data_IF_166736603455
#
_entry.id   IF_166736603455
#
_cell.length_a   1.000
_cell.length_b   1.000
_cell.length_c   1.000
_cell.angle_alpha   90.00
_cell.angle_beta   90.00
_cell.angle_gamma   90.00
#
_symmetry.space_group_name_H-M   'P 1'
#
loop_
_entity.id
_entity.type
_entity.pdbx_description
1 polymer ?
#
# COMPACT_ATOMS: atom_id res chain seq x y z
N UNK A 1 23.62 -31.26 -18.55
CA UNK A 1 23.69 -29.91 -17.65
C UNK A 1 23.25 -28.36 -18.51
N UNK A 2 22.16 -28.72 -19.33
CA UNK A 2 21.93 -27.61 -20.32
C UNK A 2 20.81 -26.51 -19.71
N UNK A 3 20.01 -26.56 -18.56
CA UNK A 3 18.74 -26.19 -18.16
C UNK A 3 19.37 -24.90 -17.02
N UNK A 4 20.50 -24.93 -16.61
CA UNK A 4 20.49 -23.65 -15.29
C UNK A 4 20.77 -22.37 -16.17
N UNK A 5 21.27 -22.42 -17.63
CA UNK A 5 21.80 -21.30 -18.25
C UNK A 5 20.79 -19.75 -18.81
N UNK A 6 19.78 -20.84 -18.60
CA UNK A 6 18.25 -19.96 -18.97
C UNK A 6 17.47 -18.71 -18.11
N UNK A 7 17.77 -19.38 -16.76
CA UNK A 7 17.49 -18.53 -14.93
C UNK A 7 18.69 -17.27 -15.07
N UNK A 8 19.62 -16.76 -15.53
CA UNK A 8 20.45 -16.00 -15.54
C UNK A 8 20.09 -14.62 -16.73
N UNK A 9 19.39 -15.17 -17.69
CA UNK A 9 19.59 -14.39 -18.51
C UNK A 9 18.92 -13.31 -18.74
N UNK A 10 16.97 -13.79 -17.54
CA UNK A 10 16.36 -12.57 -17.31
C UNK A 10 16.61 -11.96 -16.74
N UNK A 11 17.78 -11.62 -15.81
CA UNK A 11 17.82 -10.93 -14.80
C UNK A 11 18.93 -9.84 -15.92
N UNK A 12 19.26 -9.65 -16.78
CA UNK A 12 20.27 -8.83 -17.73
C UNK A 12 19.85 -8.27 -18.95
N UNK A 13 18.64 -7.50 -18.85
CA UNK A 13 18.70 -7.31 -20.15
C UNK A 13 17.95 -6.10 -20.52
N UNK A 14 18.33 -5.25 -19.22
CA UNK A 14 17.83 -4.21 -19.29
C UNK A 14 18.31 -2.99 -19.22
N UNK A 15 20.16 -3.30 -19.10
CA UNK A 15 21.21 -2.41 -18.54
C UNK A 15 22.14 -2.08 -20.19
N UNK A 16 21.17 -0.78 -21.24
CA UNK A 16 22.40 -0.67 -21.67
C UNK A 16 21.42 0.68 -23.05
N UNK A 17 21.29 1.44 -22.33
CA UNK A 17 20.64 2.77 -23.39
C UNK A 17 20.97 3.67 -22.31
N UNK A 18 22.08 4.15 -22.12
CA UNK A 18 22.69 5.28 -21.49
C UNK A 18 22.35 6.45 -22.54
N UNK A 19 21.55 7.22 -21.69
CA UNK A 19 22.03 8.64 -20.92
C UNK A 19 20.95 9.01 -19.65
N UNK A 20 22.13 8.47 -18.93
CA UNK A 20 21.18 8.75 -17.36
C UNK A 20 21.68 7.51 -15.88
N UNK A 21 22.59 7.48 -16.30
CA UNK A 21 22.77 6.14 -14.39
C UNK A 21 23.17 7.28 -12.93
N UNK A 22 21.74 6.94 -13.11
CA UNK A 22 21.87 7.39 -11.69
C UNK A 22 20.35 7.59 -11.27
N UNK A 23 19.27 6.87 -11.69
CA UNK A 23 17.58 7.20 -11.48
C UNK A 23 17.30 6.00 -10.20
N UNK A 24 17.38 5.17 -10.21
CA UNK A 24 16.95 3.85 -9.45
C UNK A 24 16.82 3.70 -7.87
N UNK A 25 17.22 4.48 -7.16
CA UNK A 25 17.78 4.70 -5.66
C UNK A 25 17.45 5.43 -4.81
N UNK A 26 17.18 6.77 -5.34
CA UNK A 26 17.02 7.86 -4.41
C UNK A 26 15.61 8.61 -5.18
N UNK A 27 14.87 8.21 -5.00
CA UNK A 27 13.19 9.03 -5.65
C UNK A 27 12.75 10.40 -4.76
N UNK A 28 12.96 10.39 -3.85
CA UNK A 28 12.49 11.15 -2.25
C UNK A 28 13.21 12.86 -2.71
N UNK A 29 14.13 13.02 -2.64
CA UNK A 29 14.73 14.01 -3.04
C UNK A 29 14.97 14.82 -3.88
N UNK A 30 15.03 14.28 -5.39
CA UNK A 30 15.22 14.85 -6.70
C UNK A 30 13.76 15.74 -7.05
N UNK A 31 12.55 15.23 -7.28
CA UNK A 31 11.54 15.71 -7.08
C UNK A 31 11.40 17.38 -6.44
N UNK A 32 11.65 17.02 -5.06
CA UNK A 32 11.69 17.85 -4.51
C UNK A 32 13.26 19.02 -4.11
N UNK A 33 13.96 19.11 -4.48
CA UNK A 33 14.96 19.29 -5.19
C UNK A 33 14.88 20.25 -5.96
N UNK A 34 14.54 20.12 -6.96
CA UNK A 34 14.55 20.41 -8.56
C UNK A 34 13.09 21.59 -7.91
N UNK A 35 12.10 21.02 -7.31
CA UNK A 35 11.10 22.15 -6.87
C UNK A 35 11.54 23.35 -6.01
N UNK A 36 12.58 23.13 -5.22
CA UNK A 36 13.25 24.25 -4.43
C UNK A 36 14.27 24.91 -4.81
N UNK A 37 14.76 24.23 -5.58
CA UNK A 37 15.20 24.92 -6.69
C UNK A 37 14.86 25.67 -7.52
N UNK A 38 13.18 25.57 -8.42
CA UNK A 38 13.18 26.52 -9.42
C UNK A 38 12.47 27.76 -8.42
N UNK A 39 11.75 27.06 -6.69
CA UNK A 39 11.27 28.46 -6.20
C UNK A 39 12.51 29.43 -5.70
N UNK A 40 13.81 29.07 -5.80
CA UNK A 40 14.75 29.57 -5.36
C UNK A 40 15.24 30.86 -6.55
N UNK A 41 15.90 30.06 -7.60
CA UNK A 41 15.73 31.11 -8.96
C UNK A 41 14.46 32.13 -9.73
N UNK A 42 13.59 31.58 -9.37
CA UNK A 42 12.55 32.60 -9.58
C UNK A 42 12.40 33.82 -8.81
N UNK A 43 13.61 33.86 -8.05
CA UNK A 43 13.60 35.40 -7.18
C UNK A 43 14.75 36.22 -7.92
N UNK A 44 15.21 35.66 -8.97
CA UNK A 44 16.48 36.55 -10.07
C UNK A 44 15.99 36.66 -10.81
N UNK A 45 16.45 38.42 -11.74
CA UNK A 45 16.23 38.66 -12.59
C UNK A 45 15.02 38.37 -13.79
N UNK A 46 14.40 39.71 -14.10
CA UNK A 46 13.44 39.84 -14.65
C UNK A 46 12.80 39.35 -16.16
N UNK A 47 13.91 39.72 -17.22
CA UNK A 47 13.57 39.02 -18.00
C UNK A 47 14.38 37.98 -18.71
N UNK A 48 15.42 37.57 -18.16
CA UNK A 48 15.57 35.69 -18.17
C UNK A 48 14.45 34.96 -17.67
N UNK A 49 13.73 35.26 -16.34
CA UNK A 49 12.83 34.50 -15.87
C UNK A 49 11.49 34.42 -16.75
N UNK A 50 11.26 35.32 -17.97
CA UNK A 50 10.13 35.00 -18.62
C UNK A 50 10.70 33.87 -19.87
N UNK A 51 11.76 33.99 -20.26
CA UNK A 51 12.66 33.06 -21.11
C UNK A 51 12.32 31.77 -20.48
N UNK A 52 13.57 31.75 -19.00
CA UNK A 52 13.24 30.28 -18.22
C UNK A 52 12.07 29.74 -17.84
N UNK A 53 10.88 30.30 -17.37
CA UNK A 53 9.85 29.88 -17.43
C UNK A 53 9.05 29.02 -18.30
N UNK A 54 9.46 29.59 -19.57
CA UNK A 54 8.77 28.64 -20.56
C UNK A 54 9.62 27.09 -20.57
N UNK A 55 10.96 27.78 -20.51
CA UNK A 55 11.90 26.10 -20.62
C UNK A 55 11.45 25.20 -19.28
N UNK A 56 11.60 25.87 -17.67
CA UNK A 56 11.32 25.35 -16.51
C UNK A 56 9.59 24.58 -16.88
N UNK A 57 8.69 25.09 -17.20
CA UNK A 57 7.92 24.55 -17.67
C UNK A 57 7.38 23.23 -19.00
N UNK A 58 8.59 22.87 -19.89
CA UNK A 58 8.67 22.21 -20.59
C UNK A 58 9.56 21.25 -19.48
N UNK A 59 10.33 21.85 -19.30
CA UNK A 59 11.06 20.44 -18.31
C UNK A 59 10.29 19.80 -17.26
N UNK A 60 9.22 20.36 -16.67
CA UNK A 60 8.72 19.72 -15.93
C UNK A 60 7.23 18.58 -16.56
N UNK A 61 7.11 19.36 -17.73
CA UNK A 61 5.77 18.43 -18.53
C UNK A 61 6.77 17.33 -19.15
N UNK A 62 8.17 17.34 -19.15
CA UNK A 62 8.81 15.96 -19.89
C UNK A 62 9.16 14.92 -18.24
N UNK A 63 9.01 15.77 -17.23
CA UNK A 63 9.69 15.00 -15.83
C UNK A 63 7.92 13.88 -15.63
N UNK A 64 6.99 14.61 -16.20
CA UNK A 64 5.34 14.89 -15.84
C UNK A 64 4.77 13.41 -16.67
N UNK A 65 5.62 13.32 -18.22
CA UNK A 65 5.37 12.15 -18.83
C UNK A 65 6.55 10.99 -18.41
N UNK A 66 7.30 11.39 -17.76
CA UNK A 66 7.49 9.68 -17.10
C UNK A 66 6.97 8.84 -16.04
N UNK A 67 6.22 9.61 -15.25
CA UNK A 67 5.32 8.96 -14.22
C UNK A 67 4.52 7.71 -15.00
N UNK A 68 3.45 8.86 -15.67
CA UNK A 68 3.16 7.30 -16.46
C UNK A 68 3.49 6.19 -17.19
N UNK A 69 4.49 6.36 -17.58
CA UNK A 69 5.49 5.45 -18.23
C UNK A 69 6.14 4.41 -17.08
N UNK A 70 6.58 4.65 -15.68
CA UNK A 70 7.31 3.87 -14.42
C UNK A 70 5.71 3.03 -14.67
N UNK A 71 4.64 4.03 -14.09
CA UNK A 71 3.22 3.39 -13.45
C UNK A 71 2.98 2.08 -14.83
N UNK A 72 3.01 2.26 -15.89
CA UNK A 72 2.88 1.21 -16.64
C UNK A 72 3.42 0.20 -16.76
N UNK A 73 5.10 0.36 -16.56
CA UNK A 73 5.85 -0.70 -16.91
C UNK A 73 5.37 -1.59 -15.53
N UNK A 74 5.98 -1.06 -14.20
CA UNK A 74 5.13 -1.41 -12.93
C UNK A 74 4.31 -2.92 -13.14
N UNK A 75 2.55 -2.12 -13.72
CA UNK A 75 1.80 -3.07 -14.15
C UNK A 75 1.86 -3.71 -14.94
N UNK A 76 2.94 -3.73 -15.75
CA UNK A 76 3.31 -4.72 -17.24
C UNK A 76 3.99 -5.99 -16.17
N UNK A 77 5.08 -5.44 -15.29
CA UNK A 77 5.56 -6.36 -14.54
C UNK A 77 4.76 -7.03 -13.52
N UNK A 78 3.38 -6.55 -12.71
CA UNK A 78 2.70 -7.28 -12.25
C UNK A 78 2.02 -8.10 -12.30
N UNK A 79 1.65 -8.22 -13.68
CA UNK A 79 0.94 -8.69 -14.79
C UNK A 79 1.56 -9.93 -15.42
N UNK A 80 2.83 -9.68 -15.40
CA UNK A 80 3.86 -10.81 -16.15
C UNK A 80 4.20 -11.78 -15.14
N UNK A 81 4.21 -11.24 -13.12
CA UNK A 81 4.25 -12.14 -12.46
C UNK A 81 2.97 -12.89 -12.26
N UNK A 82 1.83 -12.42 -12.72
CA UNK A 82 0.50 -13.45 -12.06
C UNK A 82 0.55 -14.09 -13.67
N UNK A 83 0.88 -14.04 -14.35
CA UNK A 83 1.06 -14.99 -15.60
C UNK A 83 1.82 -16.33 -15.07
N UNK A 84 2.91 -16.09 -14.65
CA UNK A 84 3.62 -16.98 -13.89
C UNK A 84 3.47 -17.69 -13.05
N UNK A 85 2.87 -17.14 -12.22
CA UNK A 85 1.71 -18.12 -11.18
C UNK A 85 1.06 -18.52 -11.28
N UNK A 86 0.29 -18.35 -12.44
CA UNK A 86 -0.55 -19.14 -13.74
C UNK A 86 -0.51 -20.36 -13.68
N UNK A 87 0.88 -19.97 -14.17
CA UNK A 87 1.48 -21.18 -14.81
C UNK A 87 1.75 -22.24 -13.33
N UNK A 88 2.26 -21.70 -12.65
CA UNK A 88 2.78 -22.69 -11.88
C UNK A 88 1.87 -23.45 -11.10
N UNK A 89 0.79 -22.93 -10.71
CA UNK A 89 -1.15 -23.23 -10.40
C UNK A 89 -1.37 -24.52 -10.87
N UNK A 90 -1.30 -24.18 -12.60
CA UNK A 90 -1.63 -25.35 -13.20
C UNK A 90 -0.38 -26.52 -13.33
N UNK A 91 0.68 -26.62 -12.94
CA UNK A 91 1.86 -27.26 -13.19
C UNK A 91 1.23 -27.98 -11.25
N UNK A 92 1.21 -26.90 -10.90
CA UNK A 92 0.77 -28.01 -9.11
C UNK A 92 -0.26 -28.56 -9.22
N UNK A 93 -1.43 -28.03 -9.87
CA UNK A 93 -1.99 -28.94 -10.00
C UNK A 93 -2.15 -30.34 -10.83
N UNK A 94 -1.53 -30.30 -12.08
CA UNK A 94 -0.99 -31.68 -12.60
C UNK A 94 -0.12 -32.44 -12.04
N UNK A 95 1.36 -32.02 -10.85
CA UNK A 95 1.73 -32.74 -10.11
C UNK A 95 0.57 -33.66 -9.11
N UNK A 96 0.02 -33.29 -8.49
CA UNK A 96 -1.16 -33.56 -7.12
C UNK A 96 -1.87 -34.23 -7.74
N UNK A 97 -2.26 -34.72 -9.48
CA UNK A 97 -3.20 -35.11 -10.15
C UNK A 97 -2.53 -36.51 -10.11
N UNK A 98 -0.90 -36.32 -10.42
CA UNK A 98 -0.26 -37.55 -11.16
C UNK A 98 0.21 -38.26 -9.55
N UNK A 99 0.16 -37.56 -8.28
CA UNK A 99 0.46 -38.12 -7.43
C UNK A 99 -0.58 -38.89 -7.11
N UNK A 100 -1.82 -38.65 -6.82
CA UNK A 100 -3.33 -39.14 -6.58
C UNK A 100 -3.03 -40.83 -7.71
N UNK A 101 -2.90 -40.47 -8.52
CA UNK A 101 -3.10 -41.59 -9.73
C UNK A 101 -1.96 -42.49 -9.28
N UNK A 102 -0.96 -42.51 -8.60
CA UNK A 102 -0.11 -42.93 -8.08
C UNK A 102 -0.21 -43.77 -6.71
N UNK A 103 -1.09 -42.81 -6.10
CA UNK A 103 -1.59 -43.47 -4.39
C UNK A 103 -2.66 -44.63 -5.01
N UNK A 104 -3.42 -44.42 -5.81
CA UNK A 104 -4.76 -45.15 -6.42
C UNK A 104 -4.01 -46.58 -6.75
N UNK A 105 -2.85 -46.01 -7.88
CA UNK A 105 -2.53 -47.41 -8.74
C UNK A 105 -1.80 -48.37 -7.38
N UNK A 106 -0.73 -47.47 -6.53
CA UNK A 106 0.05 -48.02 -5.17
C UNK A 106 -1.21 -49.18 -4.39
N UNK A 107 -1.98 -48.59 -4.15
CA UNK A 107 -3.36 -49.41 -3.10
C UNK A 107 -4.15 -50.23 -3.86
N UNK A 108 -4.38 -50.15 -5.30
CA UNK A 108 -4.83 -50.93 -6.11
C UNK A 108 -3.81 -52.17 -6.22
N UNK A 109 -2.46 -51.90 -6.45
CA UNK A 109 -1.24 -53.16 -6.32
C UNK A 109 -1.54 -53.93 -4.97
N UNK A 110 -1.16 -53.27 -3.89
CA UNK A 110 -1.34 -53.96 -2.82
C UNK A 110 -2.20 -54.69 -2.50
N UNK A 111 -3.38 -54.09 -2.89
CA UNK A 111 -4.99 -55.04 -2.45
C UNK A 111 -5.06 -56.37 -3.28
N UNK A 112 -4.36 -56.08 -4.49
CA UNK A 112 -4.09 -57.37 -5.51
C UNK A 112 -3.32 -58.17 -4.90
N UNK A 113 -2.25 -58.26 -4.33
CA UNK A 113 -1.09 -58.81 -3.94
C UNK A 113 -1.36 -59.14 -2.73
N UNK A 114 -1.89 -58.74 -1.73
CA UNK A 114 -2.46 -59.38 -0.41
C UNK A 114 -3.70 -60.57 -0.68
N UNK A 115 -4.68 -59.91 -1.96
CA UNK A 115 -5.42 -61.27 -1.88
C UNK A 115 -4.83 -62.25 -2.65
N UNK A 116 -3.98 -62.28 -3.73
CA UNK A 116 -3.28 -63.20 -4.00
C UNK A 116 -2.32 -64.14 -3.46
N UNK A 117 -1.63 -63.91 -1.99
CA UNK A 117 -1.18 -63.70 -1.09
C UNK A 117 -1.92 -65.36 -0.02
N UNK A 118 -3.31 -64.74 -0.29
CA UNK A 118 -4.72 -65.58 0.50
C UNK A 118 -4.74 -66.60 0.18
N UNK A 119 -5.01 -66.57 -1.65
CA UNK A 119 -5.29 -67.65 -2.26
C UNK A 119 -4.27 -68.71 -2.02
N UNK A 120 -4.70 -69.79 -0.90
CA UNK A 120 -3.47 -70.74 -1.31
C UNK A 120 -3.12 -71.73 -1.93
N UNK A 121 -3.57 -71.25 -3.22
CA UNK A 121 -3.61 -71.85 -4.54
C UNK A 121 -2.86 -71.31 -5.42
N UNK A 122 -1.68 -71.15 -5.51
CA UNK A 122 -0.71 -71.19 -6.65
C UNK A 122 -1.44 -69.81 -7.86
N UNK A 123 -1.92 -68.99 -7.10
CA UNK A 123 -2.09 -67.77 -7.84
C UNK A 123 -0.32 -66.79 -7.55
N UNK A 124 0.27 -67.32 -8.90
CA UNK A 124 1.59 -66.81 -9.17
C UNK A 124 1.10 -65.44 -10.10
N UNK A 125 0.63 -64.79 -10.13
CA UNK A 125 -0.07 -63.06 -11.31
C UNK A 125 -1.37 -62.74 -10.56
N UNK A 126 -1.03 -61.64 -10.65
CA UNK A 126 -2.10 -60.46 -10.44
C UNK A 126 -2.37 -59.61 -11.66
N UNK A 127 -3.77 -59.32 -11.69
CA UNK A 127 -4.10 -58.17 -12.66
C UNK A 127 -4.11 -57.15 -12.74
N UNK A 128 -3.36 -56.32 -13.30
CA UNK A 128 -3.47 -54.63 -13.02
C UNK A 128 -3.52 -53.68 -14.35
N UNK A 129 -4.30 -53.34 -14.10
CA UNK A 129 -5.10 -52.27 -15.44
C UNK A 129 -5.34 -53.10 -16.95
N UNK A 130 -5.77 -54.52 -17.12
CA UNK A 130 -5.81 -55.43 -18.24
C UNK A 130 -4.59 -56.35 -18.25
N UNK A 131 -3.35 -55.99 -17.67
CA UNK A 131 -2.23 -57.06 -17.82
C UNK A 131 -1.75 -57.67 -16.70
N UNK A 132 -1.31 -58.84 -17.15
CA UNK A 132 -0.77 -59.78 -15.96
C UNK A 132 0.58 -59.31 -15.35
N UNK A 133 0.62 -59.47 -14.16
CA UNK A 133 2.14 -59.46 -13.73
C UNK A 133 2.40 -60.52 -12.99
N UNK A 134 3.42 -61.09 -12.56
CA UNK A 134 3.88 -61.93 -11.51
C UNK A 134 4.20 -61.09 -10.44
N UNK A 135 4.16 -62.11 -9.04
CA UNK A 135 4.41 -61.56 -7.46
C UNK A 135 5.84 -60.43 -7.72
N UNK A 136 6.86 -60.94 -8.06
CA UNK A 136 7.73 -60.06 -8.05
C UNK A 136 7.83 -58.90 -9.26
N UNK A 137 7.74 -58.50 -10.30
CA UNK A 137 7.02 -57.91 -11.42
C UNK A 137 6.26 -56.66 -10.83
N UNK A 138 5.16 -57.10 -9.81
CA UNK A 138 4.54 -56.31 -9.16
C UNK A 138 4.96 -55.60 -8.51
N UNK A 139 6.53 -56.18 -7.34
CA UNK A 139 7.27 -55.46 -6.41
C UNK A 139 8.01 -54.11 -6.95
N UNK A 140 8.39 -54.70 -8.63
CA UNK A 140 9.45 -53.86 -9.53
C UNK A 140 8.56 -52.80 -9.74
N UNK A 141 7.36 -52.87 -10.47
CA UNK A 141 6.41 -51.72 -11.05
C UNK A 141 5.82 -51.00 -9.32
N UNK A 142 5.61 -51.32 -8.00
CA UNK A 142 5.27 -50.72 -6.67
C UNK A 142 6.38 -49.81 -6.82
N UNK A 143 7.65 -50.49 -6.70
CA UNK A 143 8.76 -49.28 -6.18
C UNK A 143 8.86 -48.17 -7.04
N UNK A 144 8.30 -48.75 -8.78
CA UNK A 144 8.67 -47.85 -10.22
C UNK A 144 7.18 -46.57 -10.04
N UNK A 145 6.76 -46.71 -9.64
CA UNK A 145 5.55 -45.96 -8.94
C UNK A 145 5.71 -44.97 -7.92
N UNK A 146 6.21 -45.76 -6.86
CA UNK A 146 6.85 -44.63 -6.04
C UNK A 146 7.78 -43.96 -6.16
N UNK A 147 8.73 -44.13 -6.94
CA UNK A 147 10.04 -42.97 -7.37
C UNK A 147 9.01 -42.11 -8.19
N UNK A 148 8.21 -42.48 -9.12
CA UNK A 148 7.35 -41.36 -10.14
C UNK A 148 6.89 -40.75 -9.26
N UNK A 149 5.73 -41.17 -7.66
CA UNK A 149 5.36 -40.14 -6.67
C UNK A 149 6.58 -39.49 -6.13
N UNK A 150 7.25 -39.59 -5.72
CA UNK A 150 8.37 -39.08 -4.99
C UNK A 150 8.93 -37.69 -5.83
N UNK A 151 9.31 -38.12 -7.09
CA UNK A 151 9.92 -37.08 -8.03
C UNK A 151 8.55 -36.08 -8.10
N UNK A 152 7.25 -36.54 -8.53
CA UNK A 152 6.73 -35.24 -8.60
C UNK A 152 5.81 -34.95 -7.27
N UNK A 153 6.58 -35.31 -5.99
CA UNK A 153 6.02 -34.81 -4.84
C UNK A 153 7.15 -33.37 -4.25
N UNK A 154 8.29 -33.84 -4.91
CA UNK A 154 9.73 -32.85 -4.86
C UNK A 154 9.44 -31.80 -6.00
N UNK A 155 8.63 -31.70 -6.64
CA UNK A 155 8.23 -31.45 -7.95
C UNK A 155 7.24 -29.93 -7.22
N UNK A 156 6.46 -30.97 -6.35
CA UNK A 156 5.07 -29.95 -5.77
C UNK A 156 5.90 -28.83 -4.88
N UNK A 157 7.06 -29.61 -4.40
CA UNK A 157 7.54 -28.81 -2.93
C UNK A 157 8.29 -27.95 -3.49
N UNK A 158 8.87 -27.91 -5.03
CA UNK A 158 10.05 -26.93 -5.80
C UNK A 158 8.73 -25.81 -6.02
N UNK A 159 7.63 -25.93 -6.52
CA UNK A 159 6.62 -25.11 -7.34
C UNK A 159 6.04 -24.23 -6.07
N UNK A 160 5.72 -25.12 -4.83
CA UNK A 160 5.11 -24.18 -3.43
C UNK A 160 6.24 -22.98 -2.87
N UNK A 161 7.97 -23.38 -3.33
CA UNK A 161 8.71 -22.60 -2.86
C UNK A 161 9.18 -21.33 -3.95
N UNK A 162 8.82 -21.70 -5.22
CA UNK A 162 8.39 -21.04 -6.42
C UNK A 162 7.56 -20.13 -6.61
N UNK A 163 6.40 -20.28 -6.24
CA UNK A 163 4.84 -19.48 -5.94
C UNK A 163 5.43 -18.38 -4.53
N UNK A 164 5.87 -19.02 -3.33
CA UNK A 164 6.22 -17.83 -2.16
C UNK A 164 7.41 -16.43 -2.35
N UNK A 165 8.29 -17.33 -3.24
CA UNK A 165 9.27 -15.94 -3.74
C UNK A 165 8.54 -15.28 -4.97
N UNK A 166 7.55 -15.62 -6.26
CA UNK A 166 6.74 -14.42 -6.60
C UNK A 166 5.67 -13.50 -6.10
N UNK A 167 5.45 -14.57 -5.11
CA UNK A 167 4.59 -13.31 -3.83
C UNK A 167 4.92 -12.63 -3.47
N UNK A 168 6.46 -12.97 -2.89
CA UNK A 168 7.21 -11.58 -2.22
C UNK A 168 7.59 -10.35 -3.49
N UNK A 169 7.91 -11.22 -4.56
CA UNK A 169 8.20 -10.02 -5.60
C UNK A 169 7.00 -8.85 -5.63
N UNK A 170 5.30 -9.98 -6.42
CA UNK A 170 4.68 -9.05 -6.38
C UNK A 170 4.10 -7.69 -5.28
N UNK A 171 4.22 -8.62 -4.07
CA UNK A 171 3.95 -7.60 -3.19
C UNK A 171 5.16 -6.73 -2.73
N UNK A 172 6.44 -6.76 -3.57
CA UNK A 172 7.05 -5.52 -3.43
C UNK A 172 7.07 -4.47 -4.66
N UNK A 173 6.53 -4.93 -5.96
CA UNK A 173 6.25 -4.37 -7.22
C UNK A 173 4.46 -3.37 -6.51
N UNK A 174 4.18 -4.11 -5.67
CA UNK A 174 2.77 -3.40 -5.45
C UNK A 174 3.12 -2.29 -4.47
N UNK A 175 3.75 -2.37 -4.08
CA UNK A 175 4.68 -1.57 -2.64
C UNK A 175 5.15 -0.11 -3.80
N UNK A 176 6.13 -0.53 -4.28
CA UNK A 176 6.71 0.21 -5.11
C UNK A 176 5.46 1.35 -5.99
N UNK A 177 4.77 0.58 -7.11
CA UNK A 177 3.62 0.94 -7.05
C UNK A 177 2.85 2.11 -6.56
N UNK A 178 2.73 1.75 -5.16
CA UNK A 178 2.02 2.40 -4.48
C UNK A 178 2.85 4.03 -3.72
N UNK A 179 3.97 3.79 -4.24
CA UNK A 179 4.87 4.52 -3.83
C UNK A 179 5.32 5.86 -5.11
N UNK A 180 5.20 5.22 -5.99
CA UNK A 180 5.23 6.04 -7.64
C UNK A 180 4.35 7.00 -7.86
N UNK A 181 2.79 6.12 -7.45
CA UNK A 181 1.57 7.21 -7.81
C UNK A 181 1.42 7.97 -6.52
N UNK A 182 1.97 7.87 -5.95
CA UNK A 182 1.80 8.93 -4.54
C UNK A 182 2.87 9.58 -4.80
N UNK A 183 3.66 9.62 -5.16
CA UNK A 183 4.63 10.46 -5.89
C UNK A 183 4.33 11.19 -7.08
N UNK A 184 3.68 10.58 -7.89
CA UNK A 184 3.27 11.29 -8.81
C UNK A 184 1.88 12.25 -8.41
N UNK A 185 1.03 11.87 -7.53
CA UNK A 185 0.14 12.76 -7.16
C UNK A 185 0.69 13.86 -6.26
N UNK A 186 1.86 13.97 -5.41
CA UNK A 186 2.48 14.97 -4.82
C UNK A 186 3.13 16.19 -5.91
N UNK A 187 3.99 15.34 -6.86
CA UNK A 187 4.23 16.14 -7.73
C UNK A 187 3.58 16.83 -8.80
N UNK A 188 2.09 16.72 -9.06
CA UNK A 188 1.21 17.20 -9.96
C UNK A 188 0.49 17.89 -9.02
N UNK A 189 0.37 18.06 -7.79
CA UNK A 189 -0.06 19.18 -6.74
C UNK A 189 0.91 19.99 -6.53
N UNK A 190 2.09 19.80 -6.69
CA UNK A 190 3.40 20.76 -6.56
C UNK A 190 3.07 21.76 -7.97
N UNK A 191 3.48 21.05 -9.21
CA UNK A 191 3.31 21.36 -10.31
C UNK A 191 2.07 22.69 -10.78
N UNK A 192 1.33 22.18 -10.35
CA UNK A 192 -0.18 22.66 -10.29
C UNK A 192 -0.14 24.50 -9.49
N UNK A 193 0.85 23.92 -8.18
CA UNK A 193 0.92 25.19 -7.40
C UNK A 193 1.87 25.75 -7.88
N UNK A 194 2.84 25.75 -8.54
CA UNK A 194 4.09 26.35 -9.50
C UNK A 194 3.26 27.14 -10.37
N UNK A 195 2.69 26.68 -11.39
CA UNK A 195 1.85 26.79 -12.47
C UNK A 195 0.96 28.28 -12.38
N UNK A 196 0.32 28.32 -11.00
CA UNK A 196 -0.54 29.25 -10.70
C UNK A 196 0.38 30.53 -10.42
N UNK A 197 1.24 29.82 -9.71
CA UNK A 197 2.64 31.13 -9.04
C UNK A 197 3.37 31.90 -10.06
N UNK A 198 3.52 30.86 -11.00
CA UNK A 198 3.85 31.56 -12.21
C UNK A 198 2.81 32.62 -13.37
N UNK A 199 1.71 31.83 -13.34
CA UNK A 199 1.14 32.99 -13.58
C UNK A 199 0.48 34.11 -13.11
N UNK A 200 0.84 34.22 -11.81
CA UNK A 200 0.53 35.19 -10.86
C UNK A 200 1.65 36.52 -11.02
N UNK A 201 2.87 35.78 -11.18
CA UNK A 201 4.19 36.43 -11.05
C UNK A 201 4.10 37.34 -13.32
N UNK A 202 3.63 36.81 -13.50
CA UNK A 202 3.42 37.27 -15.35
C UNK A 202 2.35 38.17 -15.08
N UNK A 203 1.15 37.81 -14.55
CA UNK A 203 0.34 39.11 -14.22
C UNK A 203 0.54 40.75 -13.34
N UNK A 204 1.56 40.10 -12.35
CA UNK A 204 2.27 41.53 -11.92
C UNK A 204 3.35 41.98 -12.52
N UNK A 205 4.10 41.37 -13.12
CA UNK A 205 4.79 42.09 -14.43
C UNK A 205 4.50 42.64 -15.40
N UNK A 206 3.47 42.42 -15.95
CA UNK A 206 2.00 43.19 -16.80
C UNK A 206 1.82 44.16 -16.13
N UNK A 207 1.45 44.14 -14.92
CA UNK A 207 1.05 45.50 -14.04
C UNK A 207 2.36 46.73 -13.87
N UNK A 208 3.21 46.12 -13.37
CA UNK A 208 4.54 46.51 -13.17
C UNK A 208 4.67 47.66 -14.13
N UNK A 209 5.26 46.72 -16.01
CA UNK A 209 5.31 47.55 -16.99
C UNK A 209 4.08 48.33 -17.16
N UNK A 210 2.76 48.36 -17.15
CA UNK A 210 1.74 49.20 -16.91
C UNK A 210 2.13 50.67 -16.42
N UNK A 211 2.71 50.47 -14.83
CA UNK A 211 2.75 51.55 -14.17
C UNK A 211 3.54 52.43 -14.66
N UNK A 212 4.69 51.59 -15.02
CA UNK A 212 6.10 51.99 -15.22
C UNK A 212 5.84 53.12 -16.86
N UNK A 213 5.09 52.71 -17.48
CA UNK A 213 4.81 53.39 -18.73
C UNK A 213 4.26 54.34 -18.49
N UNK A 214 3.07 54.21 -17.55
CA UNK A 214 2.57 55.34 -16.81
C UNK A 214 3.59 56.70 -15.95
N UNK A 215 4.07 56.40 -15.42
CA UNK A 215 5.33 57.34 -14.01
C UNK A 215 6.21 58.08 -15.82
N UNK A 216 6.80 57.48 -16.42
CA UNK A 216 7.33 57.83 -17.73
C UNK A 216 6.60 58.62 -18.36
N UNK A 217 5.88 58.30 -18.98
CA UNK A 217 4.66 59.40 -19.50
C UNK A 217 4.37 60.63 -18.57
N UNK A 218 4.53 60.58 -17.40
CA UNK A 218 3.77 61.23 -16.57
C UNK A 218 4.85 62.55 -15.50
N UNK A 219 5.79 61.93 -16.02
CA UNK A 219 7.12 63.39 -15.26
C UNK A 219 6.96 64.37 -15.86
N UNK A 220 6.27 64.97 -16.80
CA UNK A 220 5.96 66.19 -17.07
C UNK A 220 4.85 66.71 -17.06
N UNK A 221 3.81 66.13 -15.95
CA UNK A 221 1.97 66.73 -15.73
C UNK A 221 2.30 66.47 -14.04
N UNK A 222 3.12 65.91 -13.50
CA UNK A 222 3.06 65.09 -12.17
C UNK A 222 3.14 65.38 -10.63
N UNK A 223 2.99 67.22 -10.95
CA UNK A 223 2.94 67.90 -9.85
C UNK A 223 1.85 67.91 -8.97
N UNK A 224 0.56 67.89 -9.59
CA UNK A 224 -0.66 67.74 -9.10
C UNK A 224 -0.94 66.67 -8.58
N UNK A 225 -0.91 65.60 -9.51
CA UNK A 225 -1.22 63.97 -9.46
C UNK A 225 -0.54 63.56 -8.35
N UNK A 226 0.47 63.77 -8.05
CA UNK A 226 1.64 63.38 -6.81
C UNK A 226 1.04 63.46 -5.43
N UNK A 227 -0.15 63.82 -5.17
CA UNK A 227 -1.10 64.77 -3.75
C UNK A 227 -2.06 63.80 -4.04
N UNK A 228 -2.29 63.10 -5.24
CA UNK A 228 -3.60 62.64 -5.04
C UNK A 228 -3.37 61.20 -4.76
N UNK A 229 -2.31 60.54 -5.32
CA UNK A 229 -1.32 59.27 -5.50
C UNK A 229 -0.95 59.03 -4.45
N UNK A 230 -0.70 59.95 -2.64
CA UNK A 230 -0.50 60.16 -1.71
C UNK A 230 -1.51 59.85 -0.96
N UNK A 231 -2.32 60.60 -1.25
CA UNK A 231 -3.88 60.07 -0.49
C UNK A 231 -4.57 58.72 -0.96
N UNK A 232 -4.29 58.62 -2.44
CA UNK A 232 -4.94 56.79 -2.52
C UNK A 232 -3.78 56.12 -1.78
N UNK A 233 -2.26 55.91 -1.37
CA UNK A 233 -1.30 55.00 -1.29
C UNK A 233 -1.91 55.40 0.29
N UNK A 234 -2.26 56.37 0.96
CA UNK A 234 -2.39 56.20 2.25
C UNK A 234 -3.88 55.92 2.40
N UNK A 235 -4.63 56.08 1.98
CA UNK A 235 -5.97 54.64 1.58
C UNK A 235 -5.93 53.61 1.63
N UNK A 236 -4.99 52.90 0.86
CA UNK A 236 -4.62 51.63 0.11
C UNK A 236 -3.91 51.05 1.36
N UNK A 237 -2.78 51.73 2.11
CA UNK A 237 -2.48 51.19 3.77
C UNK A 237 -3.43 51.35 4.40
N UNK A 238 -4.20 52.55 4.62
CA UNK A 238 -5.20 51.81 5.84
C UNK A 238 -6.17 50.75 5.40
N UNK A 239 -6.72 50.78 3.89
CA UNK A 239 -7.29 49.62 3.63
C UNK A 239 -6.41 48.41 3.84
N UNK A 240 -4.79 48.31 3.79
CA UNK A 240 -4.53 46.76 4.25
C UNK A 240 -4.63 46.21 5.32
N UNK A 241 -4.04 47.45 6.33
CA UNK A 241 -4.03 47.49 8.01
C UNK A 241 -5.34 46.73 8.24
N UNK A 242 -6.58 47.39 7.67
CA UNK A 242 -7.72 47.28 8.08
C UNK A 242 -8.43 45.72 7.86
N UNK A 243 -7.79 45.22 6.42
CA UNK A 243 -7.29 44.13 5.94
C UNK A 243 -6.54 42.80 6.59
N UNK A 244 -5.82 43.51 7.47
CA UNK A 244 -4.68 42.63 8.30
C UNK A 244 -5.06 42.68 9.72
N UNK A 245 -6.11 43.74 10.07
CA UNK A 245 -6.60 43.56 11.32
C UNK A 245 -8.20 42.54 11.40
N UNK A 246 -8.52 42.70 10.29
CA UNK A 246 -9.78 41.93 9.68
C UNK A 246 -9.21 40.12 9.62
N UNK A 247 -7.80 39.93 9.51
CA UNK A 247 -7.28 38.71 9.23
C UNK A 247 -6.88 38.32 10.23
N UNK A 248 -6.10 38.82 11.31
CA UNK A 248 -5.67 39.12 12.73
C UNK A 248 -6.90 38.52 13.74
N UNK A 249 -8.29 39.51 13.59
CA UNK A 249 -9.33 39.07 14.42
C UNK A 249 -10.06 37.88 13.54
N UNK A 250 -9.65 37.28 12.49
CA UNK A 250 -9.95 36.31 11.73
C UNK A 250 -9.07 34.78 12.61
N UNK A 251 -7.80 35.30 12.60
CA UNK A 251 -7.07 34.34 12.85
C UNK A 251 -6.95 34.02 14.27
N UNK A 252 -7.74 35.24 15.06
CA UNK A 252 -8.46 34.74 16.48
C UNK A 252 -9.60 34.36 16.60
N UNK A 253 -10.16 33.45 15.41
CA UNK A 253 -10.82 32.75 15.37
C UNK A 253 -10.17 30.92 15.60
N UNK A 254 -9.47 30.51 16.36
CA UNK A 254 -9.05 29.39 16.18
C UNK A 254 -10.20 28.39 16.45
N UNK A 255 -10.55 27.89 15.42
CA UNK A 255 -11.41 26.68 15.33
C UNK A 255 -10.61 25.81 14.76
N UNK A 256 -9.53 25.08 15.38
CA UNK A 256 -8.65 24.09 15.46
C UNK A 256 -9.49 23.54 16.48
N UNK A 257 -10.10 23.31 17.00
CA UNK A 257 -10.83 21.97 17.80
C UNK A 257 -9.94 21.12 17.73
N UNK A 258 -9.27 21.33 18.81
CA UNK A 258 -8.08 20.66 19.42
C UNK A 258 -9.25 19.39 19.59
N UNK A 259 -7.69 18.31 19.02
CA UNK A 259 -8.41 16.63 19.57
C UNK A 259 -7.97 16.60 20.73
N UNK A 260 -6.77 17.40 21.49
CA UNK A 260 -6.26 17.52 22.77
C UNK A 260 -7.24 18.37 23.70
N UNK A 261 -8.26 19.04 23.33
CA UNK A 261 -9.14 19.49 24.61
C UNK A 261 -10.36 18.67 24.54
N UNK A 262 -11.23 18.15 23.69
CA UNK A 262 -12.04 16.96 22.69
C UNK A 262 -11.47 15.25 24.47
N UNK A 263 -9.74 15.23 24.05
CA UNK A 263 -9.39 14.55 24.78
C UNK A 263 -9.21 14.23 26.54
N UNK A 264 -8.86 16.09 26.84
CA UNK A 264 -8.88 16.75 28.42
C UNK A 264 -10.78 16.56 28.37
N UNK A 265 -11.24 17.03 27.69
CA UNK A 265 -12.67 16.88 28.41
C UNK A 265 -13.40 15.00 28.23
N UNK A 266 -12.72 14.54 27.83
CA UNK A 266 -13.68 12.82 28.10
C UNK A 266 -12.55 12.36 29.01
N UNK A 267 -11.59 12.73 29.53
CA UNK A 267 -10.48 12.35 30.93
C UNK A 267 -11.15 13.24 32.00
N UNK A 268 -11.38 13.81 31.68
CA UNK A 268 -12.69 14.51 33.09
C UNK A 268 -14.05 13.85 33.13
N UNK A 269 -14.65 13.84 32.40
CA UNK A 269 -15.56 12.60 32.14
C UNK A 269 -15.49 11.09 32.85
N UNK A 270 -14.20 10.80 32.21
CA UNK A 270 -13.99 9.65 33.09
C UNK A 270 -13.57 9.77 34.29
N UNK A 271 -13.12 10.67 34.93
CA UNK A 271 -12.33 11.11 35.95
C UNK A 271 -14.08 11.55 37.37
N UNK A 272 -14.78 11.88 36.61
CA UNK A 272 -16.03 11.86 37.28
C UNK A 272 -17.18 10.64 37.22
N UNK A 273 -17.17 9.39 36.58
CA UNK A 273 -17.79 8.94 36.71
C UNK A 273 -17.10 7.84 37.62
N UNK A 274 -16.08 8.15 37.46
CA UNK A 274 -15.08 7.20 38.38
C UNK A 274 -15.47 7.83 39.67
N UNK A 275 -15.33 8.89 40.37
CA UNK A 275 -15.51 10.03 41.56
C UNK A 275 -17.38 9.24 41.76
N UNK A 276 -17.77 9.37 40.84
CA UNK A 276 -19.47 8.85 40.94
C UNK A 276 -19.58 7.91 41.30
N UNK A 277 -19.05 6.74 41.12
CA UNK A 277 -18.83 5.23 41.26
C UNK A 277 -18.33 4.94 42.77
N UNK A 278 -17.29 5.90 43.32
CA UNK A 278 -16.86 5.58 44.49
C UNK A 278 -17.59 6.23 45.16
N UNK A 279 -18.09 7.79 45.11
CA UNK A 279 -19.25 8.29 45.60
C UNK A 279 -20.81 8.58 45.71
N UNK A 280 -21.19 7.53 44.90
CA UNK A 280 -22.51 7.07 44.63
C UNK A 280 -22.81 5.73 45.08
N UNK A 281 -21.81 5.07 45.94
CA UNK A 281 -22.44 4.25 46.94
C UNK A 281 -23.31 4.54 48.39
N UNK A 282 -24.60 4.39 48.23
CA UNK A 282 -25.25 5.07 49.04
C UNK A 282 -24.65 3.79 50.68
N UNK A 283 -24.47 4.12 51.32
CA UNK A 283 -23.77 3.33 52.49
C UNK A 283 -25.35 2.63 53.27
N UNK A 284 -25.63 1.65 53.58
CA UNK A 284 -26.58 1.02 54.10
C UNK A 284 -26.60 1.90 55.96
N UNK A 285 -27.85 1.77 56.15
CA UNK A 285 -28.48 1.58 57.67
C UNK A 285 -29.05 0.28 58.18
N UNK A 286 -28.30 -0.66 58.94
CA UNK A 286 -29.07 -1.29 59.97
C UNK A 286 -28.90 -1.13 61.67
N UNK A 287 -29.06 -1.66 62.13
CA UNK A 287 -30.68 -2.26 62.45
C UNK A 287 -31.97 -1.69 63.29
N UNK A 288 -32.68 -2.47 63.81
CA UNK A 288 -33.64 -2.86 65.01
C UNK A 288 -34.17 -3.91 64.96
N UNK A 289 -34.35 -4.21 66.26
CA UNK A 289 -34.34 -5.87 66.59
C UNK A 289 -35.68 -6.28 66.80
N UNK A 290 -35.88 -7.59 66.99
CA UNK A 290 -36.90 -8.32 67.87
C UNK A 290 -38.23 -8.75 67.53
N UNK A 291 -38.74 -9.46 66.98
CA UNK A 291 -39.98 -10.79 67.11
C UNK A 291 -39.77 -12.09 66.77
N UNK A 292 -39.43 -13.35 67.88
CA UNK A 292 -39.52 -14.88 67.57
C UNK A 292 -40.43 -15.24 66.70
N UNK A 293 -40.74 -16.81 67.36
CA UNK A 293 -39.93 -18.11 66.06
C UNK A 293 -41.33 -18.85 65.36
N UNK A 294 -41.14 -19.45 64.44
CA UNK A 294 -41.08 -20.79 64.65
C UNK A 294 -40.49 -21.28 63.26
N UNK A 295 -40.07 -23.11 63.81
CA UNK A 295 -40.84 -24.43 63.24
C UNK A 295 -39.82 -24.58 61.48
N UNK A 296 -38.83 -25.42 61.54
CA UNK A 296 -38.98 -27.14 60.96
C UNK A 296 -39.19 -26.63 59.39
N UNK A 297 -38.17 -26.98 58.93
CA UNK A 297 -37.83 -28.55 58.74
C UNK A 297 -36.47 -28.92 57.99
N UNK A 298 -35.98 -29.97 58.30
CA UNK A 298 -34.38 -30.66 57.55
C UNK A 298 -34.59 -31.35 56.06
N UNK A 299 -33.31 -31.48 55.63
CA UNK A 299 -33.13 -31.49 54.09
C UNK A 299 -33.66 -33.04 53.83
N UNK A 300 -33.06 -33.18 52.06
CA UNK A 300 -33.17 -34.45 51.83
C UNK A 300 -32.97 -34.12 49.90
N UNK A 301 -31.68 -34.08 49.26
CA UNK A 301 -31.22 -35.64 48.20
C UNK A 301 -31.72 -35.67 47.31
N UNK A 302 -31.18 -36.05 46.69
CA UNK A 302 -31.89 -37.19 45.37
C UNK A 302 -31.33 -35.51 44.00
N UNK A 303 -31.05 -36.60 42.82
CA UNK A 303 -30.08 -37.40 42.26
C UNK A 303 -29.74 -36.95 41.11
N UNK A 304 -28.41 -37.33 40.29
CA UNK A 304 -28.03 -38.08 39.85
C UNK A 304 -29.22 -38.47 38.47
N UNK A 305 -29.27 -38.56 37.74
CA UNK A 305 -29.53 -39.46 36.27
C UNK A 305 -29.22 -38.38 35.14
N UNK A 306 -28.13 -39.27 34.60
CA UNK A 306 -28.06 -40.02 33.28
C UNK A 306 -28.63 -39.55 32.32
N UNK A 307 -28.62 -39.83 30.97
CA UNK A 307 -28.27 -40.38 30.02
C UNK A 307 -28.64 -40.36 28.40
N UNK A 308 -27.90 -40.98 27.91
CA UNK A 308 -27.12 -41.84 26.89
C UNK A 308 -25.87 -41.40 25.95
#
# INVERSE_FOLDING_TARGET
MCKFFKAVFIVGLVGLGTLGVAVAVLGKHRARDAVKSLQKMAQSEVDELIRRQNDMKEQLAALREQYPRQVAALRAQQAEVDQQVKQLEKEAQRCTDIIALCDEDISALTRQRKAAARAEAGATAISFRGSRYSMAEAETLVVRINSTREMYTRRLSEISAEREVLAAEKAQLASELELVTAEQQEFEAEYQSLVREIDRLKRNQELIEIAERRTGQGSCKHGESMETLSKVRSALDKARMEQEERMKSARIAPRQSDYETRAKLLEIERQREARRKVEGAPEQPVPAAEDQPAEEEEPELEAAMWGK
#
